data_IF_763397152415
#
_entry.id   IF_763397152415
#
_cell.length_a   1.000
_cell.length_b   1.000
_cell.length_c   1.000
_cell.angle_alpha   90.00
_cell.angle_beta   90.00
_cell.angle_gamma   90.00
#
_symmetry.space_group_name_H-M   'P 1'
#
loop_
_entity.id
_entity.type
_entity.pdbx_description
1 polymer ?
#
# COMPACT_ATOMS: atom_id res chain seq x y z
N UNK A 1 -15.32 0.61 -1.40
CA UNK A 1 -14.39 -0.05 -0.75
C UNK A 1 -13.91 1.73 0.06
N UNK A 2 -14.07 0.93 1.50
CA UNK A 2 -13.63 1.96 2.72
C UNK A 2 -11.76 1.75 2.57
N UNK A 3 -11.38 2.44 2.13
CA UNK A 3 -9.81 2.64 2.65
C UNK A 3 -9.41 3.13 4.03
N UNK A 4 -9.12 2.51 5.02
CA UNK A 4 -9.08 2.59 6.76
C UNK A 4 -7.77 3.65 6.51
N UNK A 5 -7.90 4.90 7.24
CA UNK A 5 -6.26 5.77 7.15
C UNK A 5 -5.19 4.58 7.45
N UNK A 6 -4.69 4.18 8.14
CA UNK A 6 -3.93 3.23 8.49
C UNK A 6 -3.65 2.28 6.64
N UNK A 7 -4.10 1.91 6.03
CA UNK A 7 -3.84 1.21 4.90
C UNK A 7 -3.15 2.80 4.03
N UNK A 8 -4.17 3.30 3.80
CA UNK A 8 -3.20 4.67 3.16
C UNK A 8 -1.93 5.45 3.58
N UNK A 9 -1.58 5.13 5.20
CA UNK A 9 -0.46 5.42 5.66
C UNK A 9 0.34 5.06 5.25
N UNK A 10 0.26 3.45 5.42
CA UNK A 10 1.28 2.72 4.47
C UNK A 10 1.30 2.98 3.57
N UNK A 11 0.73 2.97 2.03
CA UNK A 11 1.17 3.19 0.81
C UNK A 11 1.45 4.60 0.29
N UNK A 12 1.19 5.68 1.32
CA UNK A 12 2.18 6.88 1.49
C UNK A 12 3.31 6.91 1.90
N UNK A 13 3.61 6.00 2.66
CA UNK A 13 5.52 5.35 3.15
C UNK A 13 6.09 5.10 1.62
N UNK A 14 5.31 4.25 0.95
CA UNK A 14 6.18 3.56 -0.78
C UNK A 14 6.09 4.60 -1.32
N UNK A 15 5.79 6.26 -1.20
CA UNK A 15 5.95 7.09 -2.22
C UNK A 15 7.80 7.50 -2.24
N UNK A 16 8.25 7.40 -1.11
CA UNK A 16 8.99 8.46 -0.92
C UNK A 16 10.58 6.83 -1.09
N UNK A 17 10.40 5.13 -0.77
CA UNK A 17 10.91 4.50 -0.77
C UNK A 17 9.90 3.04 -1.29
N UNK A 18 10.55 2.54 -2.53
CA UNK A 18 9.92 1.63 -3.44
C UNK A 18 9.61 0.28 -2.33
N UNK A 19 10.91 -0.03 -1.94
CA UNK A 19 10.96 -0.80 -0.12
C UNK A 19 10.52 -0.13 1.06
N UNK A 20 10.02 -1.10 1.92
CA UNK A 20 9.41 -0.49 3.45
C UNK A 20 9.15 -2.13 4.14
N UNK A 21 10.58 -1.73 5.47
CA UNK A 21 10.22 -3.06 6.62
C UNK A 21 8.60 -2.87 7.36
N UNK A 22 8.71 -4.08 7.68
CA UNK A 22 7.37 -3.76 8.83
C UNK A 22 7.96 -2.69 9.99
N UNK A 23 8.79 -2.65 10.46
CA UNK A 23 9.66 -1.79 11.73
C UNK A 23 9.32 -0.45 11.34
N UNK A 24 9.43 0.09 10.32
CA UNK A 24 9.45 1.52 10.15
C UNK A 24 8.03 2.02 9.31
N UNK A 25 7.39 1.01 9.11
CA UNK A 25 5.96 1.06 9.40
C UNK A 25 5.20 1.26 10.31
N UNK A 26 5.71 0.05 11.24
CA UNK A 26 5.28 0.55 12.73
C UNK A 26 5.41 1.82 13.39
N UNK A 27 6.70 2.10 13.39
CA UNK A 27 7.16 3.67 13.57
C UNK A 27 6.37 4.88 12.85
N UNK A 28 6.22 4.53 11.89
CA UNK A 28 5.52 5.51 10.72
C UNK A 28 4.06 6.06 11.33
N UNK A 29 3.25 4.92 11.77
CA UNK A 29 1.79 4.68 11.87
C UNK A 29 1.45 4.75 13.23
N UNK A 30 3.00 4.62 13.97
CA UNK A 30 2.26 4.31 15.19
C UNK A 30 1.40 3.06 15.74
N UNK A 31 1.25 1.93 14.71
CA UNK A 31 0.55 0.89 15.27
C UNK A 31 1.30 -0.24 15.58
N UNK A 32 0.83 -1.32 16.04
CA UNK A 32 1.51 -2.67 16.83
C UNK A 32 2.17 -3.57 15.60
N UNK A 33 3.38 -4.04 15.25
CA UNK A 33 3.21 -5.08 13.99
C UNK A 33 2.24 -5.55 13.81
N UNK A 34 2.05 -6.06 14.26
CA UNK A 34 1.05 -7.55 13.84
C UNK A 34 -0.44 -6.73 13.30
N UNK A 35 -0.71 -5.21 13.75
CA UNK A 35 -1.73 -4.67 12.76
C UNK A 35 -0.94 -4.16 11.62
N UNK A 36 -0.23 -3.70 11.29
CA UNK A 36 0.84 -3.41 10.39
C UNK A 36 0.47 -4.86 9.28
N UNK A 37 1.35 -5.79 9.78
CA UNK A 37 1.12 -7.01 8.67
C UNK A 37 -0.07 -7.33 8.39
N UNK A 38 -1.40 -7.19 9.51
CA UNK A 38 -2.30 -7.55 8.86
C UNK A 38 -3.03 -6.79 7.79
N UNK A 39 -2.61 -5.36 7.73
CA UNK A 39 -3.03 -4.42 6.33
C UNK A 39 -2.09 -4.20 5.38
N UNK A 40 -1.22 -5.07 5.86
CA UNK A 40 0.42 -4.93 4.64
C UNK A 40 -0.21 -6.02 3.86
N UNK A 41 -0.52 -7.33 4.35
CA UNK A 41 -0.99 -8.39 3.94
C UNK A 41 -2.51 -8.59 2.71
N UNK A 42 -3.30 -7.39 3.31
CA UNK A 42 -3.93 -7.12 2.66
C UNK A 42 -3.82 -6.08 1.22
N UNK A 43 -2.59 -5.55 1.34
CA UNK A 43 -2.07 -5.09 -0.09
C UNK A 43 -1.45 -5.97 -0.85
N UNK A 44 -1.08 -6.80 -0.19
CA UNK A 44 -0.30 -8.26 -1.12
C UNK A 44 -1.40 -8.65 -1.37
N UNK A 45 -2.21 -9.32 -0.50
CA UNK A 45 -3.75 -10.21 -1.52
C UNK A 45 -4.20 -9.54 -2.52
N UNK A 46 -3.92 -8.26 -3.04
CA UNK A 46 -4.74 -7.78 -4.06
C UNK A 46 -2.97 -7.21 -4.63
N UNK A 47 -2.36 -7.68 -4.43
CA UNK A 47 -1.27 -7.59 -5.51
C UNK A 47 -0.02 -6.66 -5.98
N UNK A 48 -0.41 -5.21 -4.56
CA UNK A 48 0.20 -4.05 -4.84
C UNK A 48 2.02 -4.34 -4.14
N UNK A 49 2.11 -5.13 -2.86
CA UNK A 49 2.76 -5.47 -1.84
C UNK A 49 3.37 -6.82 -2.42
N UNK A 50 4.70 -6.62 -2.07
CA UNK A 50 5.05 -8.49 -2.86
C UNK A 50 6.20 -8.47 -1.62
N UNK A 51 6.38 -9.13 -0.98
CA UNK A 51 7.26 -9.38 -0.21
C UNK A 51 8.17 -10.02 -0.32
N UNK A 52 9.80 -9.30 -0.41
CA UNK A 52 10.95 -9.88 -1.26
C UNK A 52 11.85 -9.85 0.01
N UNK A 53 12.12 -10.07 1.46
CA UNK A 53 12.71 -10.56 2.54
C UNK A 53 11.49 -10.49 3.88
N UNK A 54 12.23 -11.23 4.63
CA UNK A 54 11.43 -11.62 5.92
C UNK A 54 11.10 -10.25 7.05
N UNK A 55 9.61 -9.62 6.36
CA UNK A 55 9.25 -8.52 6.87
C UNK A 55 9.71 -7.26 6.11
N UNK A 56 9.88 -7.09 5.28
CA UNK A 56 10.23 -6.34 3.77
C UNK A 56 9.29 -6.34 2.70
N UNK A 57 8.86 -5.54 2.34
CA UNK A 57 7.45 -5.49 1.50
C UNK A 57 7.75 -4.79 0.82
N UNK A 58 7.91 -4.77 -1.15
CA UNK A 58 8.27 -4.16 -1.61
C UNK A 58 6.64 -3.49 -2.70
N UNK A 59 6.56 -2.23 -3.23
CA UNK A 59 6.08 -1.75 -4.05
C UNK A 59 6.16 -2.52 -5.50
N UNK A 60 5.04 -3.28 -6.13
CA UNK A 60 4.70 -3.80 -7.33
C UNK A 60 4.77 -2.55 -8.19
N UNK A 61 5.09 -1.99 -9.16
CA UNK A 61 4.76 -1.01 -10.20
C UNK A 61 3.79 -1.13 -10.82
N UNK A 62 3.35 -2.91 -11.14
CA UNK A 62 2.44 -2.97 -11.76
C UNK A 62 1.36 -3.82 -11.24
N UNK A 63 0.12 -2.58 -10.66
CA UNK A 63 -1.02 -2.88 -10.15
C UNK A 63 -2.50 -3.44 -11.17
N UNK A 64 -2.56 -4.84 -10.89
CA UNK A 64 -3.62 -5.15 -11.86
C UNK A 64 -4.39 -5.46 -11.45
N UNK A 65 -6.22 -4.93 -11.79
CA UNK A 65 -7.28 -5.26 -11.15
C UNK A 65 -7.73 -6.19 -12.32
N UNK A 66 -7.30 -7.71 -12.28
CA UNK A 66 -7.90 -8.62 -12.94
C UNK A 66 -9.45 -8.55 -12.92
N UNK A 67 -9.82 -7.90 -14.16
CA UNK A 67 -11.18 -8.15 -14.63
C UNK A 67 -10.98 -7.87 -16.41
N UNK A 68 -10.67 -9.00 -16.87
CA UNK A 68 -10.21 -9.13 -18.34
C UNK A 68 -10.33 -7.69 -19.33
N UNK A 69 -9.04 -8.21 -19.96
CA UNK A 69 -8.66 -7.23 -21.13
C UNK A 69 -7.97 -5.66 -20.89
N UNK A 70 -7.06 -5.35 -21.62
CA UNK A 70 -6.18 -4.16 -21.69
C UNK A 70 -6.69 -2.73 -20.89
N UNK A 71 -6.06 -1.94 -20.64
CA UNK A 71 -6.32 -0.57 -20.12
C UNK A 71 -4.88 0.01 -19.15
N UNK A 72 -4.00 0.84 -20.14
CA UNK A 72 -3.84 2.07 -19.30
C UNK A 72 -2.89 2.01 -17.68
N UNK A 73 -1.39 1.75 -18.03
CA UNK A 73 -0.74 2.27 -16.89
C UNK A 73 -0.99 3.52 -15.93
N UNK A 74 -1.20 3.39 -15.38
CA UNK A 74 -1.30 4.43 -14.23
C UNK A 74 -0.30 4.63 -12.67
N UNK A 75 0.29 5.68 -13.24
CA UNK A 75 1.21 5.81 -12.52
C UNK A 75 1.17 5.94 -11.19
N UNK A 76 2.24 5.06 -10.06
CA UNK A 76 2.05 5.17 -9.24
C UNK A 76 1.63 6.48 -8.16
N UNK A 77 2.04 7.63 -8.54
CA UNK A 77 1.08 8.58 -7.97
C UNK A 77 -0.37 8.41 -8.51
N UNK A 78 -1.01 8.32 -9.05
CA UNK A 78 -1.79 8.33 -9.71
C UNK A 78 -3.00 7.09 -9.19
N UNK A 79 -2.34 6.01 -8.30
CA UNK A 79 -2.80 4.76 -7.69
C UNK A 79 -3.34 5.30 -6.39
N UNK A 80 -2.11 5.89 -5.73
CA UNK A 80 -1.86 6.46 -4.71
C UNK A 80 -3.13 7.61 -4.12
N UNK A 81 -2.90 8.44 -5.15
CA UNK A 81 -3.80 9.63 -5.80
C UNK A 81 -5.59 9.46 -6.01
N UNK A 82 -5.93 8.23 -6.16
CA UNK A 82 -7.25 7.83 -6.84
C UNK A 82 -7.74 6.82 -5.41
N UNK A 83 -6.60 6.03 -4.59
CA UNK A 83 -7.05 5.45 -2.99
C UNK A 83 -7.06 6.38 -2.09
N UNK A 84 -5.98 7.45 -1.98
CA UNK A 84 -5.98 7.95 -0.95
C UNK A 84 -6.69 9.97 -0.73
N UNK A 85 -7.37 10.08 -2.04
CA UNK A 85 -8.18 11.56 -2.05
C UNK A 85 -9.78 10.58 -1.57
N UNK A 86 -9.38 10.32 -0.23
CA UNK A 86 -10.77 10.84 0.41
C UNK A 86 -10.46 12.26 1.39
N UNK A 87 -11.58 13.01 0.91
CA UNK A 87 -11.23 14.44 1.43
C UNK A 87 -11.01 14.62 2.77
N UNK A 88 -10.37 14.87 3.85
CA UNK A 88 -10.19 15.22 4.81
C UNK A 88 -11.33 15.51 5.80
N UNK A 89 -11.88 14.48 6.29
CA UNK A 89 -13.01 14.60 7.36
C UNK A 89 -12.53 14.42 8.63
N UNK A 90 -11.82 14.89 9.20
CA UNK A 90 -11.85 14.86 10.83
C UNK A 90 -11.73 16.42 11.16
#
# INVERSE_FOLDING_TARGET
MRVSPLRAVILHQFQNSSECSIDLLTQSVKAPPSVVKRNVGFWVSQGLLKEISSDVYRLMQEWNFDHKAAVKRKSISAVVNCIVVIPDAY
#
